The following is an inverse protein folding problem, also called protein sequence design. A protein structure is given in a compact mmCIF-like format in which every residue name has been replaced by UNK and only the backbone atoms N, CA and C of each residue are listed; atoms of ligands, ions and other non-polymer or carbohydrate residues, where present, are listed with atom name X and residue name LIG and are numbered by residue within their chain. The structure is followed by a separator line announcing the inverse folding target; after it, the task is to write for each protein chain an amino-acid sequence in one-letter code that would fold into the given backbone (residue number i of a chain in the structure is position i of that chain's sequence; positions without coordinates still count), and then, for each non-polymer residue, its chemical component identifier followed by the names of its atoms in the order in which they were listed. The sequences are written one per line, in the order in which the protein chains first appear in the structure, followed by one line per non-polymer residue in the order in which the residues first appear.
data_IF_672829627279
#
_entry.id   IF_672829627279
#
_cell.length_a   1.000
_cell.length_b   1.000
_cell.length_c   1.000
_cell.angle_alpha   90.00
_cell.angle_beta   90.00
_cell.angle_gamma   90.00
#
_symmetry.space_group_name_H-M   'P 1'
#
loop_
_entity.id
_entity.type
_entity.pdbx_description
1 polymer ?
#
# COMPACT_ATOMS: atom_id res chain seq x y z
N UNK A 1 -13.56 -14.87 6.78
CA UNK A 1 -12.27 -15.39 7.18
C UNK A 1 -11.13 -14.82 6.65
N UNK A 2 -11.16 -14.19 5.76
CA UNK A 2 -10.10 -13.81 4.88
C UNK A 2 -9.34 -12.05 5.37
N UNK A 3 -10.31 -11.32 6.08
CA UNK A 3 -9.78 -9.78 6.76
C UNK A 3 -8.66 -10.63 7.40
N UNK A 4 -8.80 -11.40 8.72
CA UNK A 4 -7.91 -11.33 10.17
C UNK A 4 -6.51 -12.02 8.87
N UNK A 5 -6.06 -12.19 7.97
CA UNK A 5 -4.87 -12.93 7.36
C UNK A 5 -4.38 -11.18 6.28
N UNK A 6 -5.20 -10.76 6.18
CA UNK A 6 -4.86 -9.06 5.16
C UNK A 6 -4.23 -8.32 6.49
N UNK A 7 -4.66 -8.41 7.78
CA UNK A 7 -4.15 -7.61 9.16
C UNK A 7 -3.06 -8.22 9.27
N UNK A 8 -3.10 -9.48 9.45
CA UNK A 8 -1.65 -9.72 9.87
C UNK A 8 -0.62 -9.53 9.27
N UNK A 9 -0.98 -9.95 7.40
CA UNK A 9 -0.37 -9.27 6.27
C UNK A 9 0.30 -7.90 6.66
N UNK A 10 -0.54 -6.60 6.88
CA UNK A 10 -0.34 -5.29 7.04
C UNK A 10 0.49 -5.45 8.01
N UNK A 11 0.39 -5.62 9.27
CA UNK A 11 1.01 -5.51 10.85
C UNK A 11 3.11 -6.29 10.38
N UNK A 12 2.89 -7.11 9.60
CA UNK A 12 4.07 -7.51 9.33
C UNK A 12 5.03 -6.65 8.44
N UNK A 13 4.35 -6.62 7.69
CA UNK A 13 4.95 -4.84 6.34
C UNK A 13 5.12 -4.19 7.37
N UNK A 14 4.15 -3.72 8.21
CA UNK A 14 4.38 -2.40 9.07
C UNK A 14 6.19 -2.10 9.77
N UNK A 15 6.27 -3.62 10.38
CA UNK A 15 7.75 -4.02 10.77
C UNK A 15 8.53 -3.64 10.31
N UNK A 16 8.30 -4.77 9.19
CA UNK A 16 9.42 -4.66 7.83
C UNK A 16 9.34 -3.10 7.55
N UNK A 17 8.51 -2.24 7.22
CA UNK A 17 8.82 -1.17 6.17
C UNK A 17 9.44 -0.44 7.54
N UNK A 18 9.20 -0.01 8.80
CA UNK A 18 9.49 0.58 10.18
C UNK A 18 11.52 0.25 9.87
N UNK A 19 11.48 -1.23 9.28
CA UNK A 19 13.43 -1.17 9.80
C UNK A 19 13.92 -0.87 8.52
N UNK A 20 13.38 -1.16 7.25
CA UNK A 20 14.03 -0.37 6.52
C UNK A 20 12.70 -0.29 5.10
N UNK A 21 12.19 1.03 4.90
CA UNK A 21 11.69 1.30 3.73
C UNK A 21 11.79 0.77 2.46
N UNK A 22 11.27 0.06 2.14
CA UNK A 22 11.34 -0.33 -0.27
C UNK A 22 10.08 -0.01 -0.71
N UNK A 23 10.25 0.07 -1.60
CA UNK A 23 9.08 0.75 -2.72
C UNK A 23 8.08 -0.73 -2.97
N UNK A 24 8.65 -2.14 -2.81
CA UNK A 24 7.91 -3.17 -2.87
C UNK A 24 6.93 -3.59 -1.54
N UNK A 25 7.77 -3.23 -0.96
CA UNK A 25 6.86 -3.43 0.59
C UNK A 25 5.52 -2.69 0.84
N UNK A 26 6.07 -1.12 0.69
CA UNK A 26 5.58 0.00 0.74
C UNK A 26 3.67 -0.47 -0.58
N UNK A 27 4.44 -0.61 -1.73
CA UNK A 27 3.39 -1.25 -3.22
C UNK A 27 2.46 -2.20 -2.47
N UNK A 28 3.04 -3.36 -1.35
CA UNK A 28 2.46 -4.15 -1.04
C UNK A 28 1.10 -4.10 -0.37
N UNK A 29 2.06 -2.97 1.11
CA UNK A 29 1.05 -2.80 2.18
C UNK A 29 -0.40 -1.84 1.59
N UNK A 30 0.08 -0.95 0.86
CA UNK A 30 -1.36 0.02 -0.48
C UNK A 30 -1.88 -1.28 -0.69
N UNK A 31 -1.35 -2.39 -1.50
CA UNK A 31 -2.68 -3.46 -1.81
C UNK A 31 -3.70 -3.78 -1.25
N UNK A 32 -2.75 -4.46 -0.25
CA UNK A 32 -3.90 -5.29 1.36
C UNK A 32 -4.63 -3.85 1.98
N UNK A 33 -4.21 -2.79 1.90
CA UNK A 33 -5.33 -1.77 2.17
C UNK A 33 -6.37 -1.47 1.33
N UNK A 34 -6.33 -1.73 -0.36
CA UNK A 34 -6.87 -1.82 -0.66
C UNK A 34 -7.72 -2.64 -0.81
N UNK A 35 -7.82 -3.91 -0.61
CA UNK A 35 -8.27 -5.22 -0.90
C UNK A 35 -9.22 -4.81 0.95
N UNK A 36 -8.54 -4.47 2.00
CA UNK A 36 -9.72 -3.95 3.27
C UNK A 36 -10.50 -2.42 2.87
N UNK A 37 -10.77 -2.08 1.45
CA UNK A 37 -10.97 -0.69 1.69
C UNK A 37 -10.69 0.44 2.28
N UNK A 38 -9.54 -0.06 2.87
CA UNK A 38 -9.02 1.30 3.61
C UNK A 38 -8.03 2.27 2.15
N UNK A 39 -9.08 3.05 1.63
CA UNK A 39 -7.93 3.19 0.87
C UNK A 39 -7.13 4.65 0.63
N UNK A 40 -7.78 5.29 2.03
CA UNK A 40 -6.79 6.08 2.99
C UNK A 40 -5.66 5.93 3.05
N UNK A 41 -5.21 4.60 3.83
CA UNK A 41 -4.13 4.23 4.09
C UNK A 41 -3.47 3.50 2.66
N UNK A 42 -3.87 3.22 1.75
CA UNK A 42 -4.17 2.20 0.37
C UNK A 42 -2.60 3.85 -0.31
N UNK A 43 -3.32 5.26 0.03
CA UNK A 43 -2.95 6.30 -0.47
C UNK A 43 -1.68 6.73 -0.12
N UNK A 44 -1.65 6.81 1.22
CA UNK A 44 -0.25 7.03 1.66
C UNK A 44 0.59 6.10 1.66
N UNK A 45 0.55 5.11 1.05
CA UNK A 45 1.48 3.92 1.11
C UNK A 45 2.40 4.24 -0.59
N UNK A 46 1.41 4.49 -1.15
CA UNK A 46 1.42 4.58 -2.92
C UNK A 46 2.16 5.69 -3.17
N UNK A 47 1.93 7.04 -2.40
CA UNK A 47 2.58 7.74 -2.66
C UNK A 47 3.93 7.81 -2.02
N UNK A 48 4.01 6.96 -0.57
CA UNK A 48 5.86 6.62 -0.09
C UNK A 48 6.38 5.88 -0.95
N UNK A 49 5.80 4.85 -2.02
CA UNK A 49 6.69 4.02 -2.62
C UNK A 49 6.81 4.96 -4.05
N UNK A 50 5.73 5.86 -4.41
CA UNK A 50 6.20 6.86 -5.77
C UNK A 50 6.71 7.97 -5.29
N UNK A 51 7.20 8.43 -4.40
CA UNK A 51 8.88 9.12 -3.79
C UNK A 51 9.85 8.23 -3.85
N UNK A 52 9.75 6.92 -3.69
CA UNK A 52 11.27 6.07 -4.12
C UNK A 52 11.36 6.09 -5.48
N UNK A 53 9.99 5.44 -6.76
CA UNK A 53 9.92 5.60 -7.76
C UNK A 53 9.38 5.98 -8.72
N UNK A 54 9.11 7.54 -8.58
CA UNK A 54 8.28 8.04 -9.48
C UNK A 54 7.55 7.79 -10.91
N UNK A 55 8.13 7.11 -11.50
CA UNK A 55 7.77 5.90 -12.68
C UNK A 55 7.71 4.36 -12.31
N UNK A 56 7.33 4.21 -11.30
CA UNK A 56 6.89 2.68 -11.00
C UNK A 56 5.16 2.46 -11.24
N UNK A 57 5.05 1.63 -11.94
CA UNK A 57 3.85 1.38 -13.25
C UNK A 57 2.82 0.95 -12.18
N UNK A 58 2.61 -0.16 -11.29
CA UNK A 58 2.32 -0.84 -10.57
C UNK A 58 1.73 -0.12 -9.79
N UNK A 59 2.59 1.02 -8.77
CA UNK A 59 1.99 2.20 -7.65
C UNK A 59 1.46 2.69 -8.60
N UNK A 60 1.55 3.29 -9.64
CA UNK A 60 0.65 4.47 -10.74
C UNK A 60 -0.59 3.92 -10.36
N UNK A 61 -0.94 2.86 -10.89
CA UNK A 61 -2.26 2.34 -11.12
C UNK A 61 -2.76 2.29 -9.68
N UNK A 62 -2.54 1.59 -8.74
CA UNK A 62 -2.45 1.60 -7.79
C UNK A 62 -3.13 3.19 -7.16
N UNK A 63 -2.22 3.79 -7.07
CA UNK A 63 -2.44 5.19 -6.61
C UNK A 63 -3.59 5.92 -7.53
N UNK A 64 -3.80 5.54 -8.63
CA UNK A 64 -4.97 5.90 -9.27
C UNK A 64 -6.35 5.42 -9.41
N UNK A 65 -6.10 4.19 -8.77
CA UNK A 65 -7.70 3.51 -8.54
C UNK A 65 -7.85 3.76 -7.12
N UNK A 66 -6.90 3.97 -6.31
CA UNK A 66 -7.51 4.04 -4.51
C UNK A 66 -7.63 5.64 -4.47
N UNK A 67 -7.03 6.88 -5.23
CA UNK A 67 -7.61 8.01 -5.37
C UNK A 67 -8.79 8.35 -5.55
N UNK A 68 -9.40 7.87 -6.89
CA UNK A 68 -10.66 7.40 -7.35
C UNK A 68 -11.83 6.92 -6.71
N UNK A 69 -11.49 5.78 -5.57
CA UNK A 69 -12.14 5.40 -4.68
C UNK A 69 -12.41 5.77 -3.37
N UNK A 70 -11.80 6.87 -2.95
CA UNK A 70 -11.13 8.20 -1.90
C UNK A 70 -12.38 9.18 -1.98
N UNK A 71 -12.39 9.69 -2.67
CA UNK A 71 -13.31 10.73 -3.25
C UNK A 71 -14.75 10.14 -3.20
#
# INVERSE_FOLDING_TARGET
MDDQKETEAVEELTRAISFKPDLQMLNLRAAFHESMTDFSRALQDSEAALCLDPNHKDTLDLYSRTRLKNT
#
